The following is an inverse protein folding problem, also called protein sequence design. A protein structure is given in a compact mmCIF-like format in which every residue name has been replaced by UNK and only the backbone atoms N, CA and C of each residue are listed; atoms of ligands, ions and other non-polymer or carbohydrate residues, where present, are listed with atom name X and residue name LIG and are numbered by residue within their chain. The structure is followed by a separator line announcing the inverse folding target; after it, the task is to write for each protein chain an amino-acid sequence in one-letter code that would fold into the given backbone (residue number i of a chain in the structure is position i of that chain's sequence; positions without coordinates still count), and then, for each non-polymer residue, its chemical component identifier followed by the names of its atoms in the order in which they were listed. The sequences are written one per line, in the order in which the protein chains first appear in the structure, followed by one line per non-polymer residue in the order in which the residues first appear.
data_IF_082664047897
#
_entry.id   IF_082664047897
#
_cell.length_a   1.000
_cell.length_b   1.000
_cell.length_c   1.000
_cell.angle_alpha   90.00
_cell.angle_beta   90.00
_cell.angle_gamma   90.00
#
_symmetry.space_group_name_H-M   'P 1'
#
loop_
_entity.id
_entity.type
_entity.pdbx_description
1 polymer ?
#
# COMPACT_ATOMS: atom_id res chain seq x y z
N UNK A 1 -15.48 -10.95 -16.98
CA UNK A 1 -15.47 -9.52 -17.75
C UNK A 1 -14.58 -8.68 -17.55
N UNK A 2 -14.17 -8.60 -18.55
CA UNK A 2 -13.15 -7.05 -18.57
C UNK A 2 -12.91 -7.04 -19.94
N UNK A 3 -13.50 -6.86 -20.87
CA UNK A 3 -13.59 -6.65 -22.28
C UNK A 3 -13.58 -5.28 -22.60
N UNK A 4 -14.35 -4.27 -21.11
CA UNK A 4 -14.23 -2.91 -21.53
C UNK A 4 -13.46 -1.95 -21.83
N UNK A 5 -12.56 -2.01 -21.92
CA UNK A 5 -11.27 -1.43 -22.05
C UNK A 5 -10.94 -1.40 -23.67
N UNK A 6 -11.23 -2.18 -24.54
CA UNK A 6 -10.74 -1.89 -26.14
C UNK A 6 -9.56 -2.00 -26.51
N UNK A 7 -8.40 -2.30 -25.09
CA UNK A 7 -6.89 -2.65 -25.38
C UNK A 7 -6.53 -3.60 -25.68
N UNK A 8 -5.75 -3.38 -27.41
CA UNK A 8 -5.13 -4.56 -28.21
C UNK A 8 -3.86 -4.78 -28.10
N UNK A 9 -3.28 -3.98 -27.10
CA UNK A 9 -1.85 -4.08 -27.02
C UNK A 9 -1.41 -5.39 -25.96
N UNK A 10 0.21 -5.25 -25.57
CA UNK A 10 0.62 -6.41 -25.00
C UNK A 10 -0.08 -6.66 -23.61
N UNK A 11 -0.11 -7.66 -23.35
CA UNK A 11 -1.19 -8.30 -22.08
C UNK A 11 -0.33 -7.91 -20.64
N UNK A 12 0.68 -7.24 -20.51
CA UNK A 12 1.09 -6.70 -19.30
C UNK A 12 1.27 -5.44 -19.38
N UNK A 13 0.75 -4.57 -20.46
CA UNK A 13 -0.01 -3.19 -19.94
C UNK A 13 -0.73 -2.83 -19.65
N UNK A 14 -2.18 -4.12 -19.97
CA UNK A 14 -3.49 -4.19 -19.77
C UNK A 14 -4.35 -3.02 -18.77
N UNK A 15 -4.88 -2.11 -18.72
CA UNK A 15 -5.13 -1.58 -17.37
C UNK A 15 -6.17 -2.46 -16.85
N UNK A 16 -5.66 -1.77 -15.15
CA UNK A 16 -6.58 -2.33 -14.11
C UNK A 16 -8.01 -1.70 -14.66
N UNK A 17 -8.89 -2.22 -13.72
CA UNK A 17 -10.07 -1.19 -13.48
C UNK A 17 -9.79 -0.81 -12.13
N UNK A 18 -10.68 0.64 -11.75
CA UNK A 18 -10.82 1.27 -10.61
C UNK A 18 -11.08 0.53 -9.55
N UNK A 19 -12.11 -0.57 -9.33
CA UNK A 19 -12.09 -1.48 -8.64
C UNK A 19 -11.51 -2.51 -8.45
N UNK A 20 -10.18 -2.82 -9.24
CA UNK A 20 -9.11 -3.98 -8.77
C UNK A 20 -8.38 -3.31 -8.05
N UNK A 21 -8.01 -1.92 -8.24
CA UNK A 21 -7.19 -1.01 -7.17
C UNK A 21 -7.82 -0.64 -5.94
N UNK A 22 -8.97 -0.49 -5.94
CA UNK A 22 -9.80 -0.69 -4.82
C UNK A 22 -9.24 -1.67 -3.49
N UNK A 23 -9.75 -2.95 -4.47
CA UNK A 23 -9.59 -4.43 -3.49
C UNK A 23 -8.33 -4.50 -3.65
N UNK A 24 -7.06 -4.19 -4.15
CA UNK A 24 -5.83 -4.32 -3.79
C UNK A 24 -5.19 -3.38 -2.71
N UNK A 25 -5.85 -2.17 -2.43
CA UNK A 25 -5.58 -1.49 -1.31
C UNK A 25 -6.18 -2.39 -0.09
N UNK A 26 -7.31 -2.47 -0.24
CA UNK A 26 -8.16 -2.85 0.92
C UNK A 26 -7.08 -3.97 1.32
N UNK A 27 -6.55 -5.52 0.07
CA UNK A 27 -5.70 -6.56 0.47
C UNK A 27 -4.43 -5.80 1.21
N UNK A 28 -3.50 -4.46 0.77
CA UNK A 28 -2.08 -4.39 0.69
C UNK A 28 -2.42 -3.83 2.28
N UNK A 29 -3.85 -3.25 2.83
CA UNK A 29 -3.89 -3.02 4.38
C UNK A 29 -3.94 -3.84 5.39
N UNK A 30 -4.17 -5.28 4.32
CA UNK A 30 -4.21 -6.23 5.62
C UNK A 30 -2.47 -6.72 5.94
N UNK A 31 -2.34 -6.76 7.26
CA UNK A 31 -0.80 -7.19 7.72
C UNK A 31 -0.14 -8.17 7.22
N UNK A 32 -0.65 -9.33 7.49
CA UNK A 32 0.12 -10.81 7.53
C UNK A 32 -0.19 -10.95 5.82
N UNK A 33 -1.33 -11.14 5.60
CA UNK A 33 -1.55 -11.69 3.89
C UNK A 33 -1.37 -10.49 3.03
N UNK A 34 -1.72 -9.23 3.56
CA UNK A 34 -1.76 -8.49 2.56
C UNK A 34 0.04 -8.26 2.16
N UNK A 35 1.00 -8.20 3.33
CA UNK A 35 2.34 -8.48 3.31
C UNK A 35 3.04 -9.34 2.13
N UNK A 36 2.48 -10.49 2.14
CA UNK A 36 2.70 -11.74 1.78
C UNK A 36 2.57 -11.33 -0.36
N UNK A 37 1.26 -10.74 -0.22
CA UNK A 37 0.51 -10.34 -1.48
C UNK A 37 1.30 -9.20 -2.30
N UNK A 38 1.60 -8.33 -1.01
CA UNK A 38 2.69 -7.31 -1.65
C UNK A 38 3.87 -7.40 -2.12
N UNK A 39 4.71 -8.23 -1.23
CA UNK A 39 5.88 -8.84 -1.74
C UNK A 39 6.01 -9.66 -3.54
N UNK A 40 4.89 -10.43 -3.14
CA UNK A 40 4.69 -11.30 -4.69
C UNK A 40 4.71 -9.91 -5.97
N UNK A 41 3.49 -9.35 -5.54
CA UNK A 41 2.80 -8.48 -6.72
C UNK A 41 3.82 -7.23 -6.95
N UNK A 42 4.74 -6.96 -6.74
CA UNK A 42 5.88 -5.63 -6.28
C UNK A 42 7.18 -6.64 -7.53
N UNK A 43 7.31 -7.89 -7.56
CA UNK A 43 8.37 -8.67 -8.30
C UNK A 43 7.58 -9.18 -9.18
N UNK A 44 6.87 -9.81 -9.56
CA UNK A 44 5.51 -10.14 -10.30
C UNK A 44 5.74 -9.25 -11.82
N UNK A 45 6.25 -9.89 -13.06
CA UNK A 45 6.05 -8.96 -13.83
C UNK A 45 4.56 -9.11 -15.26
N UNK A 46 3.59 -10.08 -14.74
CA UNK A 46 2.60 -10.04 -15.50
C UNK A 46 1.59 -9.06 -15.71
N UNK A 47 1.64 -7.87 -14.89
CA UNK A 47 1.16 -6.42 -15.20
C UNK A 47 1.54 -5.73 -14.37
N UNK A 48 2.13 -4.87 -15.55
CA UNK A 48 3.00 -3.94 -14.99
C UNK A 48 2.37 -2.48 -14.06
N UNK A 49 1.22 -2.27 -14.35
CA UNK A 49 0.08 -1.46 -13.81
C UNK A 49 -0.28 -1.88 -12.20
N UNK A 50 -0.04 -3.24 -11.77
CA UNK A 50 -0.37 -3.89 -10.81
C UNK A 50 0.61 -4.04 -9.81
N UNK A 51 2.18 -3.94 -10.28
CA UNK A 51 3.49 -4.05 -10.14
C UNK A 51 4.09 -2.67 -9.49
N UNK A 52 3.84 -1.52 -9.97
CA UNK A 52 4.05 -0.27 -10.07
C UNK A 52 3.30 0.35 -8.71
N UNK A 53 1.91 -0.37 -8.49
CA UNK A 53 0.83 -0.34 -7.41
C UNK A 53 1.43 -0.74 -6.47
N UNK A 54 2.11 -2.12 -6.29
CA UNK A 54 2.45 -2.48 -5.41
C UNK A 54 3.63 -2.28 -4.52
N UNK A 55 4.30 -1.38 -5.45
CA UNK A 55 5.80 -0.58 -5.15
C UNK A 55 5.32 0.47 -4.47
N UNK A 56 4.39 1.11 -5.13
CA UNK A 56 4.04 2.47 -4.61
C UNK A 56 3.79 2.05 -3.10
N UNK A 57 3.09 1.17 -2.73
CA UNK A 57 2.71 0.80 -1.38
C UNK A 57 3.90 0.99 0.15
N UNK A 58 4.66 0.01 -0.61
CA UNK A 58 6.37 0.13 0.08
C UNK A 58 6.49 1.37 0.68
N UNK A 59 6.68 2.23 -0.57
CA UNK A 59 6.86 4.19 -0.05
C UNK A 59 5.84 4.10 0.79
N UNK A 60 4.44 3.88 0.87
CA UNK A 60 3.88 4.33 1.84
C UNK A 60 3.99 4.23 3.24
N UNK A 61 4.44 2.47 3.07
CA UNK A 61 4.99 2.46 4.58
C UNK A 61 6.31 2.88 5.10
N UNK A 62 6.83 3.14 4.19
CA UNK A 62 8.25 4.31 4.43
C UNK A 62 7.69 5.68 4.97
N UNK A 63 6.70 5.99 4.28
CA UNK A 63 6.09 7.57 4.95
C UNK A 63 5.26 7.51 6.08
N UNK A 64 4.91 6.51 6.38
CA UNK A 64 4.11 5.86 7.15
C UNK A 64 4.94 5.24 9.01
N UNK A 65 5.82 5.17 8.51
CA UNK A 65 7.10 4.52 9.45
C UNK A 65 8.11 5.71 10.13
N UNK A 66 8.01 6.80 8.85
CA UNK A 66 8.57 7.73 9.01
C UNK A 66 7.84 9.02 10.06
N UNK A 67 6.37 9.22 9.73
CA UNK A 67 5.50 9.91 10.19
C UNK A 67 5.24 9.19 11.86
N UNK A 68 5.00 8.19 11.86
CA UNK A 68 5.04 7.43 13.64
C UNK A 68 6.45 8.18 14.13
N UNK A 69 7.42 7.81 13.42
CA UNK A 69 8.80 8.21 13.96
C UNK A 69 8.58 9.57 14.46
N UNK A 70 8.63 10.61 13.60
CA UNK A 70 8.18 11.81 14.04
C UNK A 70 7.13 12.49 15.50
N UNK A 71 6.13 11.36 15.27
CA UNK A 71 5.06 11.59 16.11
C UNK A 71 5.52 11.49 17.17
N UNK A 72 6.20 10.17 17.64
CA UNK A 72 6.85 9.47 18.56
C UNK A 72 8.16 10.42 19.70
N UNK A 73 9.23 11.14 18.38
CA UNK A 73 9.72 11.61 18.71
C UNK A 73 9.63 13.38 19.19
N UNK A 74 8.40 13.81 18.26
CA UNK A 74 8.09 15.67 18.90
C UNK A 74 7.87 15.42 19.75
N UNK A 75 7.16 14.41 21.16
CA UNK A 75 6.34 14.42 22.26
C UNK A 75 4.85 14.44 21.93
N UNK A 76 4.22 14.36 20.86
CA UNK A 76 2.88 14.14 20.81
C UNK A 76 2.14 12.96 21.42
N UNK A 77 3.03 12.12 21.15
CA UNK A 77 2.11 10.81 21.44
C UNK A 77 2.43 10.62 23.40
N UNK A 78 4.11 11.33 23.42
CA UNK A 78 4.84 10.12 24.25
C UNK A 78 4.72 11.20 25.77
N UNK A 79 4.03 12.74 25.53
CA UNK A 79 3.76 13.84 26.63
C UNK A 79 2.34 13.28 27.28
N UNK A 80 1.35 13.47 26.41
CA UNK A 80 0.10 12.83 27.09
C UNK A 80 0.04 11.78 28.05
N UNK A 81 1.10 10.74 27.59
CA UNK A 81 0.58 8.84 27.80
C UNK A 81 1.51 9.23 29.18
N UNK A 82 2.70 9.64 29.28
CA UNK A 82 3.79 9.83 30.29
C UNK A 82 3.44 10.51 31.46
N UNK A 83 3.41 11.61 31.04
CA UNK A 83 2.68 12.69 32.48
C UNK A 83 1.57 12.72 32.66
N UNK A 84 0.21 12.51 31.85
CA UNK A 84 -1.22 12.05 31.89
C UNK A 84 -1.25 10.92 32.99
N UNK A 85 -0.36 10.02 33.34
CA UNK A 85 -0.31 9.42 34.09
C UNK A 85 0.27 9.65 35.79
N UNK A 86 1.08 10.80 35.80
CA UNK A 86 1.64 11.18 36.91
C UNK A 86 0.31 12.42 37.41
N UNK A 87 -0.83 12.48 36.68
CA UNK A 87 -2.30 13.34 37.36
C UNK A 87 -3.05 12.28 38.33
#
# INVERSE_FOLDING_TARGET
MMDKYGYDGPVQFKPLSPWTYFWLTVLYSIPLIGLIFLIVFSVDSSNINRRNHARSYWCVYVIVLILLAVLIFSGAIVFPTIFGSFR
#
